data_IF_818839666834
#
_entry.id   IF_818839666834
#
_cell.length_a   1.000
_cell.length_b   1.000
_cell.length_c   1.000
_cell.angle_alpha   90.00
_cell.angle_beta   90.00
_cell.angle_gamma   90.00
#
_symmetry.space_group_name_H-M   'P 1'
#
loop_
_entity.id
_entity.type
_entity.pdbx_description
1 polymer ?
#
# COMPACT_ATOMS: atom_id res chain seq x y z
N UNK A 1 -9.18 -7.74 6.57
CA UNK A 1 -10.85 -7.69 6.41
C UNK A 1 -10.46 -8.57 4.72
N UNK A 2 -9.54 -8.13 3.57
CA UNK A 2 -9.59 -8.36 2.59
C UNK A 2 -9.42 -9.85 2.35
N UNK A 3 -8.33 -10.71 3.01
CA UNK A 3 -8.24 -12.18 3.33
C UNK A 3 -8.95 -12.91 3.72
N UNK A 4 -9.99 -12.45 4.55
CA UNK A 4 -10.93 -12.81 5.03
C UNK A 4 -10.18 -13.27 6.92
N UNK A 5 -8.55 -13.17 6.72
CA UNK A 5 -7.68 -13.52 7.63
C UNK A 5 -7.44 -12.88 8.86
N UNK A 6 -7.47 -13.01 10.18
CA UNK A 6 -6.69 -11.98 10.84
C UNK A 6 -5.14 -12.10 10.92
N UNK A 7 -4.32 -10.99 11.12
CA UNK A 7 -3.09 -10.86 10.88
C UNK A 7 -2.70 -11.41 12.40
N UNK A 8 -1.79 -12.52 11.98
CA UNK A 8 -0.53 -12.78 13.49
C UNK A 8 0.41 -11.51 13.76
N UNK A 9 0.46 -10.77 14.13
CA UNK A 9 1.46 -9.60 14.34
C UNK A 9 2.62 -9.95 15.70
N UNK A 10 3.82 -10.28 15.48
CA UNK A 10 4.98 -10.28 16.32
C UNK A 10 5.48 -9.25 16.49
N UNK A 11 5.24 -8.22 17.44
CA UNK A 11 5.61 -6.60 17.03
C UNK A 11 7.35 -7.21 17.48
N UNK A 12 8.47 -6.68 16.87
CA UNK A 12 9.70 -6.46 17.20
C UNK A 12 10.20 -5.19 17.56
N UNK A 13 11.42 -4.94 18.02
CA UNK A 13 12.04 -3.65 18.22
C UNK A 13 11.92 -2.81 16.77
N UNK A 14 12.12 -1.52 16.69
CA UNK A 14 12.22 -0.28 15.48
C UNK A 14 13.41 -1.05 15.10
N UNK A 15 13.30 -0.57 13.66
CA UNK A 15 14.43 -1.12 12.80
C UNK A 15 14.97 0.61 12.48
N UNK A 16 16.61 0.93 13.03
CA UNK A 16 17.13 2.13 13.19
C UNK A 16 17.01 2.88 11.86
N UNK A 17 16.84 2.33 11.02
CA UNK A 17 16.52 3.06 9.87
C UNK A 17 15.49 3.58 9.22
N UNK A 18 14.26 2.62 9.59
CA UNK A 18 13.13 3.23 9.19
C UNK A 18 12.66 4.67 9.93
N UNK A 19 11.64 5.83 8.99
CA UNK A 19 11.10 7.15 9.85
C UNK A 19 9.82 6.27 10.16
N UNK A 20 9.23 6.28 11.59
CA UNK A 20 8.10 6.53 12.46
C UNK A 20 7.05 6.83 11.54
N UNK A 21 6.94 7.71 10.84
CA UNK A 21 6.06 8.21 9.62
C UNK A 21 6.67 9.13 8.56
N UNK A 22 5.60 8.82 7.09
CA UNK A 22 6.30 9.49 6.35
C UNK A 22 5.01 9.66 5.36
N UNK A 23 4.98 10.42 4.71
CA UNK A 23 4.26 11.13 3.65
C UNK A 23 4.27 11.81 2.08
N UNK A 24 4.04 11.44 1.70
CA UNK A 24 4.52 12.23 0.12
C UNK A 24 3.87 13.73 0.31
N UNK A 25 4.47 15.22 0.25
CA UNK A 25 3.53 16.85 0.05
C UNK A 25 3.14 16.26 -1.76
N UNK A 26 1.87 16.38 -2.26
CA UNK A 26 1.98 16.32 -3.64
C UNK A 26 1.53 17.58 -4.52
N UNK A 27 1.44 18.52 -3.69
CA UNK A 27 0.86 19.67 -4.19
C UNK A 27 1.52 20.20 -5.44
N UNK A 28 3.00 20.05 -5.66
CA UNK A 28 3.75 20.55 -6.80
C UNK A 28 3.94 19.55 -8.12
N UNK A 29 3.15 18.17 -8.01
CA UNK A 29 2.74 17.42 -9.11
C UNK A 29 0.89 17.87 -9.21
N UNK A 30 0.39 18.19 -8.26
CA UNK A 30 -1.00 18.71 -8.48
C UNK A 30 -1.27 19.75 -9.53
N UNK A 31 0.29 21.00 -9.31
CA UNK A 31 0.08 22.27 -9.46
C UNK A 31 0.65 22.27 -10.91
N UNK A 32 1.61 21.11 -11.54
CA UNK A 32 2.32 21.11 -13.13
C UNK A 32 1.66 20.04 -13.54
N UNK A 33 1.50 18.71 -12.87
CA UNK A 33 0.92 17.91 -13.90
C UNK A 33 -0.64 17.60 -14.08
N UNK A 34 -1.70 18.51 -13.11
CA UNK A 34 -2.59 18.10 -12.81
C UNK A 34 -2.61 16.66 -11.95
N UNK A 35 -1.85 15.94 -11.42
CA UNK A 35 -1.75 14.98 -10.63
C UNK A 35 -3.08 14.73 -9.55
N UNK A 36 -3.74 14.14 -9.62
CA UNK A 36 -4.65 14.00 -8.64
C UNK A 36 -4.74 12.37 -8.21
N UNK A 37 -4.28 11.65 -7.50
CA UNK A 37 -4.22 9.93 -7.08
C UNK A 37 -5.85 9.18 -6.95
N UNK A 38 -6.44 8.87 -7.69
CA UNK A 38 -7.97 8.42 -7.87
C UNK A 38 -8.21 7.26 -7.29
N UNK A 39 -7.13 6.29 -6.67
CA UNK A 39 -7.43 4.61 -6.27
C UNK A 39 -6.79 5.44 -5.25
N UNK A 40 -8.40 4.89 -4.30
CA UNK A 40 -8.21 4.79 -3.22
C UNK A 40 -7.63 3.67 -2.26
N UNK A 41 -6.69 3.66 -1.36
CA UNK A 41 -6.66 2.45 -0.32
C UNK A 41 -7.18 1.31 -0.37
N UNK A 42 -8.57 1.32 0.10
CA UNK A 42 -9.79 0.27 0.02
C UNK A 42 -9.94 -0.55 -1.28
N UNK A 43 -10.04 0.36 -2.13
CA UNK A 43 -10.59 -0.11 -3.41
C UNK A 43 -8.58 -0.98 -4.23
N UNK A 44 -7.39 -0.12 -4.11
CA UNK A 44 -6.27 -0.44 -4.31
C UNK A 44 -5.82 -1.98 -3.90
N UNK A 45 -6.14 -2.35 -2.61
CA UNK A 45 -5.32 -3.16 -2.39
C UNK A 45 -5.93 -4.60 -2.41
N UNK A 46 -7.46 -4.95 -2.98
CA UNK A 46 -7.91 -5.73 -3.11
C UNK A 46 -7.67 -6.15 -4.64
N UNK A 47 -7.39 -5.29 -5.48
CA UNK A 47 -6.75 -5.08 -6.95
C UNK A 47 -5.53 -5.98 -7.10
N UNK A 48 -4.63 -5.07 -6.01
CA UNK A 48 -3.26 -5.84 -5.67
C UNK A 48 -2.88 -7.74 -5.61
N UNK A 49 -3.82 -8.05 -4.39
CA UNK A 49 -4.36 -8.99 -3.75
C UNK A 49 -4.54 -10.37 -5.08
N UNK A 50 -5.65 -9.76 -6.08
CA UNK A 50 -5.84 -10.76 -7.31
C UNK A 50 -5.12 -11.01 -8.28
N UNK A 51 -4.44 -9.74 -8.55
CA UNK A 51 -3.48 -9.86 -9.09
C UNK A 51 -2.18 -10.88 -8.87
N UNK A 52 -1.56 -10.57 -7.46
CA UNK A 52 -0.47 -10.85 -6.59
C UNK A 52 -0.93 -12.95 -6.50
N UNK A 53 -2.12 -13.47 -6.43
CA UNK A 53 -2.21 -14.79 -6.33
C UNK A 53 -2.66 -15.15 -7.62
N UNK A 54 -3.01 -14.41 -8.74
CA UNK A 54 -2.95 -14.83 -10.15
C UNK A 54 -1.38 -14.93 -10.48
N UNK A 55 -0.65 -13.83 -10.28
CA UNK A 55 0.74 -14.24 -10.81
C UNK A 55 1.43 -15.29 -10.01
N UNK A 56 1.21 -15.87 -8.83
CA UNK A 56 2.16 -16.46 -8.28
C UNK A 56 1.23 -18.17 -8.45
N UNK A 57 0.00 -18.76 -8.95
CA UNK A 57 -0.55 -19.63 -9.12
C UNK A 57 0.44 -19.98 -10.71
N UNK A 58 0.59 -18.82 -11.42
CA UNK A 58 1.27 -19.05 -12.85
C UNK A 58 2.88 -19.33 -12.88
N UNK A 59 3.23 -20.08 -11.18
CA UNK A 59 4.32 -20.61 -10.95
C UNK A 59 4.26 -21.68 -10.59
#
# INVERSE_FOLDING_TARGET
>A
KVLGKKAKINQLPEQPGDMPLTCADISKARKLLDYNPKTKFDVGLPRFIDWFLKSRAAK
#
